data_IF_505863757883
#
_entry.id   IF_505863757883
#
_cell.length_a   1.000
_cell.length_b   1.000
_cell.length_c   1.000
_cell.angle_alpha   90.00
_cell.angle_beta   90.00
_cell.angle_gamma   90.00
#
_symmetry.space_group_name_H-M   'P 1'
#
loop_
_entity.id
_entity.type
_entity.pdbx_description
1 polymer ?
#
# COMPACT_ATOMS: atom_id res chain seq x y z
N UNK A 1 43.90 32.29 7.11
CA UNK A 1 42.42 31.61 6.02
C UNK A 1 41.15 31.92 7.16
N UNK A 2 40.54 33.10 6.37
CA UNK A 2 39.79 33.47 7.00
C UNK A 2 38.44 33.03 6.57
N UNK A 3 37.50 32.84 7.65
CA UNK A 3 36.62 32.22 7.73
C UNK A 3 35.54 32.62 7.09
N UNK A 4 35.14 32.52 6.03
CA UNK A 4 33.92 33.35 5.25
C UNK A 4 33.51 32.58 5.43
N UNK A 5 32.41 32.85 6.55
CA UNK A 5 30.94 32.33 6.20
C UNK A 5 30.36 33.27 5.65
N UNK A 6 29.38 32.86 4.89
CA UNK A 6 28.72 33.29 3.91
C UNK A 6 27.51 33.61 4.81
N UNK A 7 26.98 35.36 4.84
CA UNK A 7 26.37 36.16 5.28
C UNK A 7 24.80 35.69 5.07
N UNK A 8 24.27 34.47 5.26
CA UNK A 8 22.81 35.01 4.36
C UNK A 8 22.49 36.09 5.19
N UNK A 9 22.04 37.30 4.37
CA UNK A 9 21.78 38.64 4.68
C UNK A 9 20.46 38.46 4.99
N UNK A 10 19.41 38.56 5.99
CA UNK A 10 18.22 38.72 6.41
C UNK A 10 17.55 38.52 5.60
N UNK A 11 16.60 37.37 4.65
CA UNK A 11 15.55 38.01 3.76
C UNK A 11 14.71 38.87 5.34
N UNK A 12 14.54 39.70 3.90
CA UNK A 12 13.47 41.05 4.22
C UNK A 12 12.24 40.63 5.06
N UNK A 13 11.63 41.04 5.94
CA UNK A 13 10.46 40.33 6.64
C UNK A 13 9.46 40.90 5.93
N UNK A 14 8.90 40.46 4.75
CA UNK A 14 7.50 40.91 3.83
C UNK A 14 6.18 41.01 5.03
N UNK A 15 5.76 42.16 4.73
CA UNK A 15 4.72 42.31 5.19
C UNK A 15 3.14 41.55 5.19
N UNK A 16 2.47 41.10 5.58
CA UNK A 16 1.48 40.29 4.92
C UNK A 16 0.47 40.15 4.21
N UNK A 17 0.51 41.47 3.49
CA UNK A 17 -0.03 41.50 2.34
C UNK A 17 0.87 42.02 1.14
N UNK A 18 2.12 41.72 1.26
CA UNK A 18 3.45 41.77 0.46
C UNK A 18 3.37 40.41 0.08
N UNK A 19 3.57 39.50 1.29
CA UNK A 19 3.39 37.73 1.12
C UNK A 19 2.14 37.29 -0.09
N UNK A 20 1.15 38.02 0.54
CA UNK A 20 -0.24 37.39 0.06
C UNK A 20 -0.05 38.34 -1.46
N UNK A 21 0.48 38.82 -1.91
CA UNK A 21 0.77 39.20 -3.62
C UNK A 21 1.63 38.35 -4.01
N UNK A 22 2.97 37.95 -3.06
CA UNK A 22 4.08 37.37 -3.81
C UNK A 22 3.27 36.01 -3.85
N UNK A 23 2.54 35.53 -3.01
CA UNK A 23 1.87 34.26 -3.44
C UNK A 23 1.06 33.81 -4.74
N UNK A 24 0.34 34.88 -4.58
CA UNK A 24 -0.96 35.29 -6.01
C UNK A 24 -0.01 34.98 -7.21
N UNK A 25 1.18 36.36 -7.11
CA UNK A 25 1.91 36.08 -8.21
C UNK A 25 3.05 34.68 -8.51
N UNK A 26 3.15 34.17 -7.91
CA UNK A 26 4.11 32.47 -7.81
C UNK A 26 2.65 31.70 -8.27
N UNK A 27 1.63 32.00 -7.63
CA UNK A 27 0.80 30.72 -8.21
C UNK A 27 0.23 31.24 -9.57
N UNK A 28 0.38 32.64 -10.08
CA UNK A 28 -0.22 32.86 -11.62
C UNK A 28 0.76 32.49 -12.47
N UNK A 29 2.26 32.43 -11.92
CA UNK A 29 2.99 32.14 -12.95
C UNK A 29 3.16 30.25 -12.81
N UNK A 30 3.31 29.99 -11.84
CA UNK A 30 3.75 28.59 -11.99
C UNK A 30 2.03 28.09 -12.52
N UNK A 31 1.19 28.29 -12.61
CA UNK A 31 0.20 27.89 -13.61
C UNK A 31 0.24 28.11 -15.35
N UNK A 32 0.70 29.32 -15.43
CA UNK A 32 1.29 29.72 -17.00
C UNK A 32 2.37 28.52 -17.32
N UNK A 33 3.23 28.37 -16.81
CA UNK A 33 4.29 27.74 -16.75
C UNK A 33 3.81 26.14 -16.74
N UNK A 34 2.70 25.63 -15.84
CA UNK A 34 2.54 24.65 -15.80
C UNK A 34 1.96 23.66 -17.31
N UNK A 35 1.21 25.13 -17.96
CA UNK A 35 0.41 25.27 -18.76
C UNK A 35 1.35 25.12 -19.94
N UNK A 36 2.09 26.00 -20.23
CA UNK A 36 3.04 26.40 -21.20
C UNK A 36 4.22 24.77 -21.45
N UNK A 37 4.46 24.04 -20.11
CA UNK A 37 5.33 23.23 -20.02
C UNK A 37 4.30 21.97 -20.76
N UNK A 38 2.86 21.82 -20.98
CA UNK A 38 1.85 20.97 -20.82
C UNK A 38 1.58 19.74 -19.58
N UNK A 39 1.94 20.61 -17.81
CA UNK A 39 1.89 20.02 -16.87
C UNK A 39 0.61 20.56 -16.67
N UNK A 40 -0.51 20.15 -17.36
CA UNK A 40 -1.83 20.36 -16.60
C UNK A 40 -2.37 19.58 -15.62
N UNK A 41 -3.62 19.66 -15.29
CA UNK A 41 -3.47 19.11 -13.60
C UNK A 41 -4.04 17.60 -14.31
N UNK A 42 -2.77 17.04 -13.60
CA UNK A 42 -2.63 15.62 -14.61
C UNK A 42 -2.83 15.21 -12.93
N UNK A 43 -3.96 13.94 -13.23
CA UNK A 43 -3.56 12.88 -11.43
C UNK A 43 -2.55 12.05 -12.09
N UNK A 44 -1.15 12.20 -11.31
CA UNK A 44 -0.48 11.20 -11.37
C UNK A 44 -0.49 10.02 -11.08
N UNK A 45 -1.60 9.81 -9.63
CA UNK A 45 -1.95 8.64 -8.64
C UNK A 45 -3.25 8.41 -8.80
N UNK A 46 -4.03 7.25 -8.93
CA UNK A 46 -5.29 7.43 -8.14
C UNK A 46 -5.09 6.27 -7.54
N UNK A 47 -5.30 6.33 -6.00
CA UNK A 47 -5.52 4.91 -5.39
C UNK A 47 -7.05 4.25 -5.16
N UNK A 48 -6.84 3.34 -5.43
CA UNK A 48 -7.96 2.51 -5.59
C UNK A 48 -8.82 3.10 -4.11
N UNK A 49 -9.88 2.61 -4.57
CA UNK A 49 -11.05 2.76 -3.22
C UNK A 49 -10.88 2.22 -2.24
N UNK A 50 -10.65 2.48 -0.69
CA UNK A 50 -10.04 1.34 0.14
C UNK A 50 -12.05 0.65 0.12
N UNK A 51 -12.26 -0.77 -0.08
CA UNK A 51 -13.29 -1.43 0.49
C UNK A 51 -13.31 -1.35 1.90
N UNK A 52 -14.29 -0.74 2.64
CA UNK A 52 -14.35 -1.03 4.11
C UNK A 52 -14.72 -2.30 4.55
N UNK A 53 -14.49 -2.45 5.70
CA UNK A 53 -15.05 -3.83 6.65
C UNK A 53 -15.97 -3.42 7.35
N UNK A 54 -17.26 -3.89 7.35
CA UNK A 54 -18.26 -3.27 8.50
C UNK A 54 -19.12 -4.49 9.19
N UNK A 55 -19.84 -4.36 10.10
CA UNK A 55 -20.07 -4.95 11.46
C UNK A 55 -20.96 -6.33 10.55
N UNK A 56 -21.91 -6.18 9.54
CA UNK A 56 -22.57 -7.00 8.52
C UNK A 56 -21.82 -8.03 8.01
N UNK A 57 -20.66 -7.75 7.26
CA UNK A 57 -19.98 -8.17 6.79
C UNK A 57 -18.83 -9.30 7.70
N UNK A 58 -18.84 -9.24 8.63
CA UNK A 58 -18.00 -10.07 9.89
C UNK A 58 -18.03 -11.60 9.58
N UNK A 59 -19.74 -11.70 9.38
CA UNK A 59 -19.93 -13.28 9.39
C UNK A 59 -20.00 -13.91 8.55
N UNK A 60 -19.49 -13.39 7.22
CA UNK A 60 -19.33 -13.78 5.87
C UNK A 60 -18.37 -13.52 5.39
N UNK A 61 -17.17 -12.94 5.82
CA UNK A 61 -15.92 -12.40 5.54
C UNK A 61 -14.95 -13.78 6.20
N UNK A 62 -14.35 -14.55 5.56
CA UNK A 62 -12.82 -15.04 5.70
C UNK A 62 -11.73 -14.43 6.15
N UNK A 63 -11.31 -13.78 6.76
CA UNK A 63 -9.81 -13.27 7.23
C UNK A 63 -8.61 -14.02 6.63
N UNK A 64 -7.69 -13.65 5.71
CA UNK A 64 -6.46 -14.36 5.68
C UNK A 64 -5.22 -13.79 6.17
N UNK A 65 -4.58 -14.74 6.95
CA UNK A 65 -3.01 -13.71 7.42
C UNK A 65 -2.12 -14.78 7.10
N UNK A 66 -1.24 -13.45 6.65
CA UNK A 66 0.09 -14.03 6.28
C UNK A 66 1.16 -13.01 6.61
N UNK A 67 1.97 -13.57 6.46
CA UNK A 67 3.60 -12.12 6.08
C UNK A 67 4.44 -12.28 7.19
N UNK A 68 3.83 -12.46 8.62
CA UNK A 68 5.09 -12.84 10.01
C UNK A 68 5.26 -14.08 10.10
N UNK A 69 6.10 -14.23 10.93
CA UNK A 69 6.55 -15.63 11.23
C UNK A 69 5.41 -16.54 11.69
N UNK A 70 5.82 -17.83 11.35
CA UNK A 70 4.55 -18.91 11.33
C UNK A 70 3.54 -18.75 12.64
N UNK A 71 4.93 -18.60 14.11
CA UNK A 71 4.08 -18.31 15.45
C UNK A 71 3.19 -17.27 15.22
N UNK A 72 3.85 -15.85 14.82
CA UNK A 72 2.73 -14.87 14.70
C UNK A 72 1.53 -15.04 14.11
N UNK A 73 1.68 -15.20 12.83
CA UNK A 73 0.34 -15.77 12.41
C UNK A 73 -0.96 -16.87 12.62
N UNK A 74 -0.30 -17.86 12.98
CA UNK A 74 -1.11 -18.50 14.59
C UNK A 74 -1.42 -17.89 15.42
N UNK A 75 -0.59 -16.96 16.11
CA UNK A 75 -1.52 -16.23 17.42
C UNK A 75 -2.15 -14.80 16.74
N UNK A 76 -2.60 -14.45 15.87
CA UNK A 76 -3.61 -13.68 15.49
C UNK A 76 -4.75 -13.91 15.06
N UNK A 77 -4.21 -15.25 14.10
CA UNK A 77 -5.35 -16.43 13.93
C UNK A 77 -6.18 -16.59 15.04
N UNK A 78 -5.72 -17.26 16.10
CA UNK A 78 -6.40 -17.25 17.40
C UNK A 78 -6.59 -16.52 18.34
N UNK A 79 -6.50 -15.41 17.93
CA UNK A 79 -6.46 -14.52 18.69
C UNK A 79 -7.89 -13.59 18.07
N UNK A 80 -7.96 -13.75 17.06
CA UNK A 80 -9.46 -13.08 15.96
C UNK A 80 -10.41 -14.24 16.22
N UNK A 81 -10.11 -15.62 15.94
CA UNK A 81 -10.97 -17.07 16.43
C UNK A 81 -11.54 -16.52 17.44
N UNK A 82 -10.66 -15.94 18.34
CA UNK A 82 -11.19 -16.27 19.73
C UNK A 82 -12.27 -15.23 20.07
N UNK A 83 -12.66 -14.48 19.14
CA UNK A 83 -13.18 -13.16 19.59
C UNK A 83 -14.56 -13.37 18.24
N UNK A 84 -14.38 -14.24 17.11
CA UNK A 84 -15.42 -14.87 16.48
C UNK A 84 -15.82 -14.60 15.28
N UNK A 85 -14.37 -13.68 14.81
CA UNK A 85 -13.77 -13.84 13.56
C UNK A 85 -13.68 -15.21 12.90
N UNK A 86 -14.29 -15.08 11.62
CA UNK A 86 -13.89 -16.03 10.86
C UNK A 86 -12.15 -16.02 10.04
N UNK A 87 -11.42 -16.99 10.28
CA UNK A 87 -9.87 -16.63 10.33
C UNK A 87 -9.18 -17.43 9.73
N UNK A 88 -8.35 -17.34 8.59
CA UNK A 88 -7.27 -18.47 8.25
C UNK A 88 -6.10 -18.11 8.02
N UNK A 89 -4.94 -19.51 8.40
CA UNK A 89 -3.44 -18.64 8.47
C UNK A 89 -2.95 -19.31 7.63
N UNK A 90 -2.68 -18.40 6.07
CA UNK A 90 -1.80 -19.55 5.17
C UNK A 90 -0.69 -20.17 5.38
N UNK A 91 -0.50 -21.03 4.35
CA UNK A 91 0.89 -22.24 4.45
C UNK A 91 1.24 -21.35 4.33
N UNK A 92 2.90 -21.50 5.13
CA UNK A 92 4.30 -21.43 4.48
C UNK A 92 4.78 -21.23 3.27
N UNK A 93 4.82 -19.96 3.04
CA UNK A 93 5.47 -19.76 1.51
C UNK A 93 6.77 -20.84 1.05
N UNK A 94 6.21 -21.10 -0.55
CA UNK A 94 7.28 -22.06 -0.80
C UNK A 94 8.21 -21.39 -2.13
N UNK A 95 8.76 -22.29 -2.83
CA UNK A 95 9.60 -21.56 -4.21
C UNK A 95 8.09 -21.36 -5.66
N UNK A 96 6.55 -21.84 -5.34
CA UNK A 96 5.94 -20.93 -6.60
C UNK A 96 5.24 -19.71 -5.70
N UNK A 97 5.15 -19.74 -4.35
CA UNK A 97 5.16 -18.45 -4.26
C UNK A 97 6.10 -17.36 -4.40
N UNK A 98 7.55 -17.43 -4.14
CA UNK A 98 8.28 -16.58 -4.66
C UNK A 98 8.62 -16.12 -6.17
N UNK A 99 7.96 -17.75 -7.50
CA UNK A 99 8.27 -17.02 -8.16
C UNK A 99 6.80 -16.34 -8.78
N UNK A 100 5.27 -16.64 -8.21
CA UNK A 100 4.19 -15.54 -8.60
C UNK A 100 4.52 -14.28 -7.74
N UNK A 101 5.21 -14.41 -6.64
CA UNK A 101 5.36 -12.72 -6.40
C UNK A 101 6.27 -12.14 -6.97
N UNK A 102 7.56 -12.81 -7.93
CA UNK A 102 8.43 -11.68 -8.54
C UNK A 102 7.50 -11.81 -10.07
N UNK A 103 6.35 -12.42 -10.64
CA UNK A 103 5.98 -12.76 -11.77
C UNK A 103 4.86 -11.03 -11.60
N UNK A 104 3.81 -11.14 -10.28
CA UNK A 104 3.14 -9.84 -10.33
C UNK A 104 3.49 -8.80 -9.11
N UNK A 105 4.78 -9.02 -8.42
CA UNK A 105 5.38 -8.15 -7.84
C UNK A 105 6.17 -7.07 -8.56
N UNK A 106 6.57 -5.84 -7.81
CA UNK A 106 7.47 -5.25 -8.60
C UNK A 106 9.02 -5.25 -7.96
N UNK A 107 9.70 -5.32 -9.21
CA UNK A 107 10.93 -5.75 -9.04
C UNK A 107 12.18 -4.96 -7.77
N UNK A 108 11.76 -3.81 -7.16
CA UNK A 108 12.19 -3.83 -6.55
C UNK A 108 12.18 -4.19 -5.13
N UNK A 109 11.40 -5.02 -4.92
CA UNK A 109 10.38 -5.06 -3.39
C UNK A 109 11.08 -6.13 -2.73
N UNK A 110 11.35 -6.25 -1.45
CA UNK A 110 12.11 -6.92 -0.51
C UNK A 110 11.75 -8.68 -0.22
N UNK A 111 13.02 -9.12 -0.37
CA UNK A 111 12.10 -10.85 -0.50
C UNK A 111 11.43 -11.16 0.16
N UNK A 112 10.66 -10.91 1.60
CA UNK A 112 9.82 -11.39 2.46
C UNK A 112 7.93 -10.64 1.56
N UNK A 113 8.65 -9.63 0.74
CA UNK A 113 6.98 -8.96 0.10
C UNK A 113 7.04 -10.26 -0.90
N UNK A 114 8.07 -10.56 -1.92
CA UNK A 114 7.74 -11.54 -2.90
C UNK A 114 7.32 -13.00 -2.54
N UNK A 115 7.62 -13.68 -1.29
CA UNK A 115 6.90 -14.69 -0.73
C UNK A 115 5.62 -14.66 -0.25
N UNK A 116 5.35 -13.47 0.94
CA UNK A 116 4.14 -12.79 1.51
C UNK A 116 3.11 -12.61 -0.17
N UNK A 117 3.29 -11.71 -0.69
CA UNK A 117 2.14 -11.58 -1.70
C UNK A 117 2.26 -13.01 -3.22
N UNK A 118 3.38 -13.20 -3.34
CA UNK A 118 3.01 -14.45 -3.93
C UNK A 118 1.74 -15.52 -3.27
N UNK A 119 2.22 -15.61 -2.29
CA UNK A 119 1.70 -16.75 -1.33
C UNK A 119 -0.05 -16.65 -1.36
N UNK A 120 0.13 -15.32 -0.98
CA UNK A 120 -1.81 -14.62 -1.07
C UNK A 120 -2.37 -14.97 -2.68
N UNK A 121 -1.25 -14.77 -3.49
CA UNK A 121 -2.06 -14.82 -5.13
C UNK A 121 -1.94 -16.47 -5.56
N UNK A 122 -1.42 -17.26 -4.74
CA UNK A 122 -1.28 -18.55 -5.33
C UNK A 122 -2.22 -19.17 -4.92
N UNK A 123 -2.75 -18.70 -3.37
CA UNK A 123 -4.06 -19.03 -2.54
C UNK A 123 -5.35 -18.66 -3.60
N UNK A 124 -5.28 -17.50 -3.72
CA UNK A 124 -6.39 -16.71 -4.55
C UNK A 124 -6.86 -17.75 -6.28
N UNK A 125 -5.65 -17.99 -6.36
CA UNK A 125 -5.49 -18.65 -7.67
C UNK A 125 -5.98 -19.72 -7.51
N UNK A 126 -6.00 -20.75 -6.29
CA UNK A 126 -6.07 -21.90 -5.63
C UNK A 126 -7.97 -21.71 -5.76
N UNK A 127 -8.37 -20.88 -5.11
CA UNK A 127 -10.06 -20.50 -4.76
C UNK A 127 -10.72 -20.35 -6.38
N UNK A 128 -9.94 -19.71 -7.18
CA UNK A 128 -10.63 -19.28 -8.10
C UNK A 128 -10.57 -20.90 -9.29
N UNK A 129 -9.67 -21.36 -9.54
CA UNK A 129 -9.58 -21.77 -10.53
C UNK A 129 -9.72 -23.62 -10.06
N UNK A 130 -9.07 -23.83 -8.52
CA UNK A 130 -9.65 -25.35 -7.80
C UNK A 130 -10.64 -25.50 -7.65
N UNK A 131 -11.09 -24.38 -6.32
CA UNK A 131 -12.55 -24.51 -5.92
C UNK A 131 -13.56 -24.03 -6.34
N UNK A 132 -13.63 -23.58 -7.71
CA UNK A 132 -14.31 -22.94 -8.34
C UNK A 132 -15.02 -21.84 -8.08
N UNK A 133 -14.18 -21.15 -6.86
CA UNK A 133 -14.90 -19.10 -6.76
C UNK A 133 -15.22 -18.67 -8.12
N UNK A 134 -16.31 -17.71 -8.37
CA UNK A 134 -15.98 -16.50 -9.04
C UNK A 134 -14.92 -15.66 -7.93
N UNK A 135 -14.55 -14.90 -8.97
CA UNK A 135 -13.48 -13.79 -8.56
C UNK A 135 -13.91 -12.76 -7.92
N UNK A 136 -15.18 -12.80 -7.90
CA UNK A 136 -16.45 -11.27 -7.64
C UNK A 136 -16.85 -11.82 -6.00
N UNK A 137 -16.98 -13.49 -6.12
CA UNK A 137 -16.78 -14.09 -4.75
C UNK A 137 -15.81 -13.87 -3.83
N UNK A 138 -14.64 -14.13 -4.31
CA UNK A 138 -13.66 -14.05 -3.61
C UNK A 138 -13.18 -12.64 -2.91
N UNK A 139 -13.34 -11.33 -3.87
CA UNK A 139 -13.36 -10.43 -3.46
C UNK A 139 -14.59 -9.22 -2.75
N UNK A 140 -15.66 -10.24 -2.43
CA UNK A 140 -16.61 -10.24 -1.33
C UNK A 140 -16.49 -10.59 -0.50
N UNK A 141 -15.66 -12.11 -0.54
CA UNK A 141 -15.87 -12.37 0.92
C UNK A 141 -14.77 -12.79 1.79
N UNK A 142 -12.95 -12.47 1.58
CA UNK A 142 -12.10 -12.79 1.75
C UNK A 142 -11.37 -11.10 2.02
N UNK A 143 -10.85 -10.97 3.10
CA UNK A 143 -9.89 -10.10 3.42
C UNK A 143 -8.47 -10.23 3.93
N UNK A 144 -7.61 -9.85 3.04
CA UNK A 144 -5.89 -10.44 3.67
C UNK A 144 -5.45 -9.19 5.00
N UNK A 145 -4.97 -9.55 6.06
CA UNK A 145 -4.47 -9.54 6.81
C UNK A 145 -3.37 -9.36 7.39
N UNK A 146 -2.20 -8.24 6.71
CA UNK A 146 -0.39 -8.52 7.22
C UNK A 146 -0.27 -7.51 7.92
N UNK A 147 1.37 -7.13 8.54
CA UNK A 147 1.80 -6.07 8.58
C UNK A 147 1.65 -5.07 8.21
N UNK A 148 1.28 -3.66 9.00
CA UNK A 148 1.48 -2.20 8.08
C UNK A 148 2.23 -1.36 9.28
N UNK A 149 2.65 -0.64 8.55
CA UNK A 149 3.58 0.30 9.34
C UNK A 149 4.29 1.43 8.68
N UNK A 150 4.58 2.24 9.25
CA UNK A 150 5.85 3.20 9.27
C UNK A 150 6.88 3.61 9.26
N UNK A 151 7.60 2.37 9.52
CA UNK A 151 9.03 2.28 10.15
C UNK A 151 10.14 1.87 9.20
N UNK A 152 11.37 1.38 9.29
CA UNK A 152 12.49 1.34 8.54
C UNK A 152 12.27 0.17 8.02
N UNK A 153 11.07 -1.13 8.39
CA UNK A 153 11.04 -1.75 7.25
C UNK A 153 9.95 -1.28 6.37
N UNK A 154 10.58 -1.55 5.03
CA UNK A 154 9.64 -1.51 3.42
C UNK A 154 8.95 -2.36 3.11
N UNK A 155 8.78 -3.46 4.27
CA UNK A 155 6.95 -4.72 3.97
C UNK A 155 6.11 -4.19 4.76
N UNK A 156 6.01 -3.49 5.53
CA UNK A 156 4.81 -2.89 6.25
C UNK A 156 4.28 -1.58 5.36
N UNK A 157 5.22 -0.86 4.22
CA UNK A 157 5.25 -0.18 3.73
C UNK A 157 4.45 -0.36 1.93
N UNK A 158 4.41 -1.33 1.90
CA UNK A 158 4.60 -1.71 0.22
C UNK A 158 2.54 -2.41 -0.07
N UNK A 159 1.23 -1.38 0.76
CA UNK A 159 0.31 -1.59 0.84
C UNK A 159 -0.05 -0.99 -0.70
N UNK A 160 0.84 -0.52 -1.33
CA UNK A 160 0.36 -0.19 -3.05
C UNK A 160 0.83 -1.33 -3.70
N UNK A 161 1.51 -2.40 -3.62
CA UNK A 161 2.52 -2.99 -4.09
C UNK A 161 1.51 -4.59 -3.77
N UNK A 162 0.71 -4.72 -2.80
CA UNK A 162 -0.17 -5.34 -2.61
C UNK A 162 -1.21 -5.43 -3.52
N UNK A 163 -2.03 -4.18 -3.41
CA UNK A 163 -3.19 -3.82 -4.04
C UNK A 163 -2.29 -3.92 -6.21
N UNK A 164 -1.49 -3.87 -6.33
CA UNK A 164 -1.27 -3.35 -7.80
C UNK A 164 -0.81 -5.06 -8.01
N UNK A 165 -0.62 -6.08 -7.35
CA UNK A 165 -0.45 -7.90 -7.44
C UNK A 165 -1.87 -8.33 -7.62
N UNK A 166 -2.70 -7.78 -7.40
CA UNK A 166 -4.25 -8.14 -7.16
C UNK A 166 -5.02 -7.65 -8.25
N UNK A 167 -4.22 -6.75 -8.95
CA UNK A 167 -5.04 -6.17 -10.46
C UNK A 167 -4.51 -6.73 -11.23
N UNK A 168 -3.14 -6.98 -11.33
CA UNK A 168 -2.66 -7.40 -12.54
C UNK A 168 -2.80 -8.77 -13.26
#
# INVERSE_FOLDING_TARGET
>A
MSDERFDFESEPELTPEEEAELEAELRSFSASEATRLGLGERVQHELPPAKGFWSDEVAHTTILVSGLSLAHDHLVTAALAGIGYNVLTLDVPDVASLQLGKEFGNRGQCSPTYFTVGNLVKHLIHLRDVEGLSTQHIVDHYLFLTAGGCGPCRFGMYVTEYRKALRD
#
